data_IF_705885948692
#
_entry.id   IF_705885948692
#
_cell.length_a   1.000
_cell.length_b   1.000
_cell.length_c   1.000
_cell.angle_alpha   90.00
_cell.angle_beta   90.00
_cell.angle_gamma   90.00
#
_symmetry.space_group_name_H-M   'P 1'
#
loop_
_entity.id
_entity.type
_entity.pdbx_description
1 polymer ?
#
# COMPACT_ATOMS: atom_id res chain seq x y z
N UNK A 1 1.47 4.23 -1.16
CA UNK A 1 1.01 4.92 -2.28
C UNK A 1 1.54 4.18 -3.65
N UNK A 2 2.81 4.76 -3.40
CA UNK A 2 4.19 4.23 -4.68
C UNK A 2 4.36 3.22 -5.54
N UNK A 3 4.66 2.15 -4.04
CA UNK A 3 4.72 0.48 -4.15
C UNK A 3 3.35 0.05 -4.15
N UNK A 4 2.14 -0.12 -3.75
CA UNK A 4 1.11 -0.66 -3.28
C UNK A 4 0.18 -0.52 -4.27
N UNK A 5 -0.13 0.70 -4.17
CA UNK A 5 -1.70 1.54 -4.89
C UNK A 5 -1.37 3.37 -5.37
N UNK A 6 -0.85 2.98 -6.71
CA UNK A 6 -0.37 4.33 -7.30
C UNK A 6 -1.53 5.03 -7.21
N UNK A 7 -2.88 4.79 -7.87
CA UNK A 7 -4.35 5.25 -7.34
C UNK A 7 -5.00 5.67 -6.69
N UNK A 8 -4.83 5.90 -5.86
CA UNK A 8 -5.25 5.38 -4.31
C UNK A 8 -6.37 6.22 -3.99
N UNK A 9 -6.13 7.78 -4.76
CA UNK A 9 -6.48 8.70 -4.47
C UNK A 9 -7.28 8.78 -5.52
N UNK A 10 -7.51 7.92 -6.62
CA UNK A 10 -8.15 8.48 -7.63
C UNK A 10 -9.38 7.58 -8.13
N UNK A 11 -9.69 6.53 -7.46
CA UNK A 11 -10.25 5.48 -7.03
C UNK A 11 -10.94 5.03 -5.99
N UNK A 12 -12.52 4.19 -5.57
CA UNK A 12 -13.21 4.24 -5.08
C UNK A 12 -13.10 3.15 -4.54
N UNK A 13 -12.30 2.53 -4.24
CA UNK A 13 -11.67 1.24 -3.66
C UNK A 13 -11.59 -0.06 -3.94
N UNK A 14 -11.59 0.07 -5.51
CA UNK A 14 -11.24 -0.76 -6.48
C UNK A 14 -10.47 0.07 -8.10
N UNK A 15 -9.30 -0.50 -8.27
CA UNK A 15 -8.68 -0.05 -9.43
C UNK A 15 -8.96 -1.07 -10.57
N UNK A 16 -9.94 -0.84 -11.46
CA UNK A 16 -10.33 -1.45 -12.62
C UNK A 16 -8.76 -1.49 -13.65
N UNK A 17 -8.17 -0.71 -13.87
CA UNK A 17 -7.22 -0.28 -15.08
C UNK A 17 -6.14 -1.68 -14.18
N UNK A 18 -6.08 -1.61 -12.85
CA UNK A 18 -4.65 -2.66 -11.99
C UNK A 18 -5.47 -3.94 -12.35
N UNK A 19 -6.63 -4.19 -12.06
CA UNK A 19 -7.34 -5.35 -12.09
C UNK A 19 -7.41 -5.85 -13.81
N UNK A 20 -7.50 -5.20 -14.41
CA UNK A 20 -7.10 -5.82 -15.96
C UNK A 20 -5.61 -5.57 -16.18
N UNK A 21 -4.91 -4.83 -15.95
CA UNK A 21 -3.52 -5.40 -16.19
C UNK A 21 -2.95 -6.24 -15.65
N UNK A 22 -3.27 -6.88 -14.47
CA UNK A 22 -3.38 -8.14 -13.56
C UNK A 22 -3.79 -9.44 -14.26
N UNK A 23 -5.00 -9.47 -14.98
CA UNK A 23 -5.85 -10.12 -15.38
C UNK A 23 -5.01 -10.67 -16.97
N UNK A 24 -4.67 -9.80 -17.81
CA UNK A 24 -3.90 -9.52 -19.19
C UNK A 24 -2.75 -10.37 -18.46
N UNK A 25 -1.86 -9.84 -17.77
CA UNK A 25 -0.47 -10.70 -17.57
C UNK A 25 -0.94 -11.90 -16.88
N UNK A 26 -1.49 -12.41 -16.33
CA UNK A 26 -1.86 -13.47 -15.51
C UNK A 26 -2.31 -14.73 -16.71
N UNK A 27 -2.87 -14.27 -17.64
CA UNK A 27 -3.52 -14.56 -18.75
C UNK A 27 -2.20 -15.28 -19.71
N UNK A 28 -0.90 -14.28 -19.67
CA UNK A 28 -0.39 -14.58 -20.40
C UNK A 28 1.30 -15.52 -19.92
N UNK A 29 0.60 -16.20 -18.96
CA UNK A 29 0.99 -17.27 -18.51
C UNK A 29 2.57 -17.25 -17.67
N UNK A 30 3.01 -16.19 -17.17
CA UNK A 30 3.80 -15.76 -16.07
C UNK A 30 4.43 -15.82 -15.11
N UNK A 31 5.64 -16.31 -14.55
CA UNK A 31 5.91 -17.35 -12.98
C UNK A 31 5.43 -16.27 -11.83
N UNK A 32 5.11 -15.35 -11.83
CA UNK A 32 4.92 -14.59 -10.83
C UNK A 32 3.62 -13.72 -11.23
N UNK A 33 1.85 -14.22 -10.42
CA UNK A 33 1.15 -14.03 -10.27
C UNK A 33 1.09 -12.07 -9.82
N UNK A 34 0.19 -11.20 -10.75
CA UNK A 34 0.24 -10.05 -10.39
C UNK A 34 -0.77 -9.91 -9.69
N UNK A 35 -0.56 -8.89 -8.45
CA UNK A 35 -2.27 -8.12 -7.59
C UNK A 35 -2.37 -7.41 -7.96
N UNK A 36 -3.41 -7.27 -7.64
CA UNK A 36 -4.40 -5.86 -8.20
C UNK A 36 -5.14 -5.51 -6.95
N UNK A 37 -4.77 -5.48 -5.45
CA UNK A 37 -5.66 -5.35 -3.99
C UNK A 37 -4.88 -4.10 -4.10
N UNK A 38 -6.03 -3.46 -3.35
CA UNK A 38 -6.13 -1.73 -3.37
C UNK A 38 -5.64 -1.42 -1.58
N UNK A 39 -5.27 -0.34 -1.38
CA UNK A 39 -5.04 -0.45 0.28
C UNK A 39 -6.77 -0.18 0.77
N UNK A 40 -7.21 0.27 0.26
CA UNK A 40 -8.86 0.02 0.84
C UNK A 40 -9.07 -1.32 0.95
N UNK A 41 -8.89 -2.48 -0.39
CA UNK A 41 -9.32 -3.59 -0.20
C UNK A 41 -8.41 -4.29 0.95
N UNK A 42 -6.95 -3.68 1.21
CA UNK A 42 -6.13 -4.33 2.20
C UNK A 42 -6.79 -4.02 3.29
N UNK A 43 -6.49 -3.06 4.10
CA UNK A 43 -7.66 -2.11 4.83
C UNK A 43 -8.53 -3.21 5.19
N UNK A 44 -9.42 -3.06 4.71
CA UNK A 44 -11.20 -3.99 5.06
C UNK A 44 -10.62 -5.62 5.30
N UNK A 45 -9.52 -6.28 4.07
CA UNK A 45 -8.88 -7.39 5.04
C UNK A 45 -8.28 -7.59 6.30
N UNK A 46 -8.21 -6.80 6.60
CA UNK A 46 -7.24 -6.79 8.05
C UNK A 46 -8.05 -5.96 9.15
N UNK A 47 -8.86 -5.39 8.87
CA UNK A 47 -9.43 -4.97 9.49
C UNK A 47 -10.57 -5.75 10.43
N UNK A 48 -11.32 -5.86 9.51
CA UNK A 48 -12.69 -6.63 9.12
C UNK A 48 -12.60 -7.93 9.10
N UNK A 49 -11.95 -8.60 8.55
CA UNK A 49 -12.11 -10.02 8.61
C UNK A 49 -10.46 -11.33 9.52
N UNK A 50 -11.05 -12.56 9.45
CA UNK A 50 -10.03 -13.06 10.13
C UNK A 50 -9.02 -13.46 9.06
N UNK A 51 -7.85 -14.53 9.17
CA UNK A 51 -6.84 -14.91 8.97
C UNK A 51 -7.62 -16.01 7.53
N UNK A 52 -7.47 -16.07 6.39
CA UNK A 52 -7.53 -16.96 5.72
C UNK A 52 -7.87 -16.66 3.68
N UNK A 53 -7.78 -17.67 3.22
CA UNK A 53 -8.31 -17.70 1.79
C UNK A 53 -9.63 -18.59 1.33
N UNK A 54 -10.95 -17.97 1.07
CA UNK A 54 -11.68 -18.71 0.27
C UNK A 54 -12.66 -17.10 -0.44
N UNK A 55 -13.13 -18.08 -1.40
CA UNK A 55 -14.19 -16.78 -2.00
C UNK A 55 -15.31 -16.15 -0.97
N UNK A 56 -15.67 -17.31 -0.35
CA UNK A 56 -17.06 -16.31 1.05
C UNK A 56 -16.11 -15.33 1.59
N UNK A 57 -14.95 -15.31 1.92
CA UNK A 57 -14.13 -14.24 2.39
C UNK A 57 -13.94 -13.13 1.50
N UNK A 58 -13.55 -13.55 -0.05
CA UNK A 58 -13.52 -12.38 -0.79
C UNK A 58 -14.64 -11.70 -0.94
N UNK A 59 -15.80 -12.21 -1.33
CA UNK A 59 -17.17 -11.42 -1.16
C UNK A 59 -17.48 -10.24 -0.20
N UNK A 60 -17.14 -10.93 1.27
CA UNK A 60 -17.09 -9.98 2.23
C UNK A 60 -15.67 -8.84 2.26
N UNK A 61 -14.36 -9.15 2.12
CA UNK A 61 -13.73 -8.12 1.24
C UNK A 61 -14.52 -6.76 0.34
N UNK A 62 -14.97 -7.37 -0.78
CA UNK A 62 -15.71 -6.55 -1.55
C UNK A 62 -16.84 -5.53 -0.54
N UNK A 63 -17.52 -6.22 -0.30
CA UNK A 63 -18.36 -5.49 0.83
C UNK A 63 -17.74 -4.44 2.18
N UNK A 64 -16.94 -4.80 2.52
CA UNK A 64 -16.12 -4.32 3.34
C UNK A 64 -15.24 -2.76 3.03
N UNK A 65 -15.04 -2.96 1.64
CA UNK A 65 -13.83 -1.86 1.03
C UNK A 65 -15.38 -1.10 0.46
N UNK A 66 -16.01 -1.41 -0.09
CA UNK A 66 -17.40 -0.46 -0.40
C UNK A 66 -17.91 0.08 0.81
N UNK A 67 -17.89 -0.30 2.01
CA UNK A 67 -18.50 0.20 3.05
C UNK A 67 -17.68 1.70 3.27
N UNK A 68 -16.33 1.06 3.63
CA UNK A 68 -15.18 1.88 3.89
C UNK A 68 -14.72 3.13 3.25
N UNK A 69 -14.79 3.04 1.94
CA UNK A 69 -15.23 3.59 1.06
C UNK A 69 -16.25 4.71 0.98
N UNK A 70 -16.88 4.55 1.60
CA UNK A 70 -18.40 5.19 1.97
C UNK A 70 -18.80 6.13 2.60
N UNK A 71 -18.02 5.53 3.41
CA UNK A 71 -17.86 5.76 5.58
C UNK A 71 -16.91 6.80 5.78
N UNK A 72 -15.62 6.17 5.01
CA UNK A 72 -14.38 7.26 5.62
C UNK A 72 -13.92 7.90 4.44
N UNK A 73 -12.77 8.82 5.04
CA UNK A 73 -11.94 9.78 4.12
C UNK A 73 -10.76 8.72 3.86
N UNK A 74 -10.14 9.27 2.53
CA UNK A 74 -8.99 8.75 1.95
C UNK A 74 -8.24 8.47 2.93
N UNK A 75 -8.10 10.05 3.89
CA UNK A 75 -7.18 10.09 4.99
C UNK A 75 -7.01 9.34 6.17
N UNK A 76 -8.71 8.90 6.46
CA UNK A 76 -8.82 7.93 7.48
C UNK A 76 -8.77 6.54 6.90
N UNK A 77 -8.86 6.20 5.74
CA UNK A 77 -8.56 5.06 5.27
C UNK A 77 -6.86 4.92 5.44
N UNK A 78 -5.98 5.40 5.14
CA UNK A 78 -4.38 5.23 4.93
C UNK A 78 -4.25 5.37 6.19
N UNK A 79 -4.87 5.75 7.44
CA UNK A 79 -4.46 6.16 8.44
C UNK A 79 -4.72 4.40 9.23
N UNK A 80 -5.82 4.06 8.96
CA UNK A 80 -6.44 3.01 9.38
C UNK A 80 -5.49 1.77 8.46
N UNK A 81 -4.82 2.08 7.29
CA UNK A 81 -3.86 1.09 6.79
C UNK A 81 -2.64 0.68 7.44
N UNK A 82 -2.13 2.31 7.67
CA UNK A 82 -0.46 2.29 8.31
C UNK A 82 -0.49 1.58 9.82
N UNK A 83 -1.18 1.37 10.32
CA UNK A 83 -1.72 1.32 12.16
C UNK A 83 -2.02 -0.16 11.73
N UNK A 84 -3.20 -0.78 10.79
CA UNK A 84 -3.44 -2.50 11.15
C UNK A 84 -2.40 -3.05 10.01
N UNK A 85 -1.48 -2.84 8.91
CA UNK A 85 -1.07 -3.94 8.21
C UNK A 85 0.49 -4.49 9.17
N UNK A 86 0.68 -5.46 8.57
CA UNK A 86 1.48 -6.36 9.41
C UNK A 86 3.06 -6.13 8.53
N UNK A 87 4.16 -5.30 8.86
CA UNK A 87 5.20 -5.21 8.66
C UNK A 87 6.61 -5.53 8.75
N UNK A 88 6.22 -6.53 9.52
CA UNK A 88 7.58 -7.38 10.23
C UNK A 88 6.51 -8.87 10.95
N UNK A 89 7.20 -9.65 10.94
CA UNK A 89 7.15 -11.04 12.02
C UNK A 89 6.35 -10.61 13.56
N UNK A 90 5.11 -10.27 13.52
CA UNK A 90 4.04 -9.40 14.45
C UNK A 90 4.22 -7.84 14.92
N UNK A 91 4.91 -7.25 13.75
CA UNK A 91 5.23 -6.05 14.25
C UNK A 91 3.74 -5.22 13.36
N UNK A 92 3.11 -4.79 13.95
CA UNK A 92 1.87 -4.07 12.89
C UNK A 92 1.51 -2.85 13.46
N UNK A 93 1.84 -1.85 12.28
CA UNK A 93 1.69 -0.12 12.33
C UNK A 93 2.87 0.02 11.98
N UNK A 94 2.99 1.66 11.48
CA UNK A 94 4.18 2.13 10.97
C UNK A 94 4.56 2.82 12.18
N UNK A 95 4.44 3.29 13.49
CA UNK A 95 5.01 3.68 14.60
C UNK A 95 5.63 2.53 15.25
N UNK A 96 5.17 1.13 15.24
CA UNK A 96 5.94 0.06 15.54
C UNK A 96 7.01 -0.65 14.65
N UNK A 97 6.82 -0.45 13.39
CA UNK A 97 8.31 -0.73 12.50
C UNK A 97 9.32 0.07 12.45
N UNK A 98 8.75 1.37 12.68
CA UNK A 98 9.94 2.45 12.85
C UNK A 98 10.63 2.42 14.19
N UNK A 99 10.16 2.02 15.39
CA UNK A 99 10.29 1.88 16.69
C UNK A 99 11.54 0.81 16.70
N UNK A 100 11.12 -0.50 16.38
CA UNK A 100 11.39 -1.59 16.22
C UNK A 100 12.89 -2.05 15.03
N UNK A 101 12.91 -1.92 13.99
CA UNK A 101 13.94 -1.40 12.87
C UNK A 101 14.90 -0.27 12.91
N UNK A 102 14.39 0.89 13.11
CA UNK A 102 15.32 2.14 13.02
C UNK A 102 15.23 2.80 14.93
N UNK A 103 15.10 3.21 15.54
CA UNK A 103 14.94 3.41 16.86
C UNK A 103 13.77 4.62 16.78
N UNK A 104 13.24 5.30 16.00
CA UNK A 104 12.66 6.00 15.82
C UNK A 104 10.95 6.22 15.77
N UNK A 105 9.96 8.07 16.07
CA UNK A 105 8.96 7.44 15.73
C UNK A 105 8.23 6.98 14.08
N UNK A 106 7.56 7.14 13.73
CA UNK A 106 7.12 7.03 12.08
C UNK A 106 6.93 9.06 11.47
N UNK A 107 7.37 9.39 12.48
CA UNK A 107 7.34 10.93 11.79
C UNK A 107 8.65 11.38 11.54
N UNK A 108 9.73 10.30 12.31
CA UNK A 108 11.44 10.46 11.90
C UNK A 108 11.65 9.62 10.76
N UNK A 109 10.77 8.92 10.62
CA UNK A 109 11.08 8.32 9.18
C UNK A 109 11.78 8.98 8.01
N UNK A 110 13.00 8.71 7.62
CA UNK A 110 13.69 9.24 6.32
C UNK A 110 12.69 8.83 5.13
N UNK A 111 12.79 9.33 3.88
CA UNK A 111 12.34 9.12 2.85
C UNK A 111 12.34 7.58 2.07
N UNK A 112 13.76 7.51 2.48
CA UNK A 112 14.41 6.14 1.85
C UNK A 112 14.02 4.93 2.96
N UNK A 113 13.93 5.35 4.41
CA UNK A 113 13.46 4.18 5.26
C UNK A 113 11.65 3.85 5.27
N UNK A 114 10.99 4.55 5.08
CA UNK A 114 9.79 4.53 4.34
C UNK A 114 9.76 3.86 2.96
N UNK A 115 10.17 3.74 1.91
CA UNK A 115 10.64 2.94 0.92
C UNK A 115 10.73 1.98 1.16
N UNK A 116 12.11 1.78 2.03
CA UNK A 116 12.30 0.27 2.47
C UNK A 116 11.01 -0.36 3.29
N UNK A 117 10.59 0.12 4.72
CA UNK A 117 9.30 -0.75 4.67
C UNK A 117 7.94 -0.88 3.98
N UNK A 118 7.92 -0.05 3.31
CA UNK A 118 6.98 -0.02 1.67
C UNK A 118 7.67 -1.51 0.93
N UNK A 119 8.68 -2.06 0.84
CA UNK A 119 9.59 -2.85 0.31
C UNK A 119 9.22 -4.39 0.77
N UNK A 120 9.19 -4.36 2.36
CA UNK A 120 8.85 -5.40 2.96
C UNK A 120 7.23 -5.68 2.46
N UNK A 121 6.03 -5.36 2.56
CA UNK A 121 5.00 -5.38 2.64
C UNK A 121 4.59 -7.00 1.64
N UNK A 122 4.94 -6.61 0.58
CA UNK A 122 4.67 -8.02 -0.26
C UNK A 122 5.05 -9.08 0.15
N UNK A 123 5.71 -9.08 1.43
CA UNK A 123 6.04 -10.27 2.21
C UNK A 123 6.64 -10.01 3.29
N UNK A 124 5.82 -9.61 4.62
CA UNK A 124 6.84 -8.85 5.61
C UNK A 124 7.41 -10.20 7.12
N UNK A 125 7.11 -11.16 6.37
CA UNK A 125 7.40 -12.54 7.06
C UNK A 125 9.11 -12.80 6.73
N UNK A 126 9.14 -12.87 5.09
CA UNK A 126 10.74 -12.67 4.46
C UNK A 126 11.38 -12.31 4.59
N UNK A 127 10.77 -10.68 4.58
CA UNK A 127 11.26 -9.36 4.54
C UNK A 127 11.70 -8.54 5.44
N UNK A 128 12.86 -8.04 5.31
CA UNK A 128 12.98 -7.08 6.62
C UNK A 128 13.36 -5.95 6.27
N UNK A 129 13.12 -5.11 6.74
CA UNK A 129 13.75 -3.54 6.74
C UNK A 129 14.97 -3.38 8.06
N UNK A 130 14.95 -3.91 8.81
CA UNK A 130 16.36 -4.15 9.61
C UNK A 130 17.34 -4.50 8.59
N UNK A 131 17.02 -5.71 8.21
CA UNK A 131 18.03 -6.33 7.53
C UNK A 131 17.64 -6.57 6.30
N UNK A 132 17.98 -5.76 5.16
CA UNK A 132 17.63 -5.53 4.01
C UNK A 132 18.47 -6.45 2.97
N UNK A 133 17.87 -7.21 2.45
CA UNK A 133 18.80 -8.30 1.36
C UNK A 133 18.80 -7.08 -0.20
N UNK A 134 20.10 -7.24 -1.25
CA UNK A 134 20.35 -6.80 -2.33
C UNK A 134 18.93 -6.64 -2.99
N UNK A 135 18.10 -8.00 -3.06
CA UNK A 135 16.89 -7.43 -3.77
C UNK A 135 15.85 -6.34 -3.06
N UNK A 136 16.15 -6.27 -1.47
CA UNK A 136 15.29 -5.39 -1.31
C UNK A 136 15.76 -3.97 -1.35
N UNK A 137 17.17 -3.80 -1.21
CA UNK A 137 17.73 -2.17 -1.69
C UNK A 137 17.56 -1.94 -2.60
N UNK A 138 17.23 -2.95 -4.06
CA UNK A 138 17.15 -2.60 -5.52
C UNK A 138 15.27 -1.83 -5.50
N UNK A 139 14.40 -2.77 -5.28
CA UNK A 139 12.92 -2.33 -4.60
C UNK A 139 12.74 -0.85 -4.20
N UNK A 140 13.48 -0.51 -3.03
CA UNK A 140 13.61 0.30 -2.29
C UNK A 140 14.07 1.92 -3.03
N UNK A 141 15.17 1.41 -4.14
CA UNK A 141 15.24 2.49 -4.94
C UNK A 141 14.50 2.56 -5.79
N UNK A 142 13.58 1.59 -6.65
CA UNK A 142 12.63 1.45 -7.41
C UNK A 142 11.21 2.44 -6.51
N UNK A 143 11.04 1.83 -5.42
CA UNK A 143 9.85 2.62 -4.65
C UNK A 143 10.63 4.27 -4.43
N UNK A 144 11.14 4.45 -4.23
CA UNK A 144 11.82 5.78 -4.04
C UNK A 144 11.86 7.08 -5.17
N UNK A 145 12.09 6.27 -6.55
CA UNK A 145 11.99 7.00 -8.04
C UNK A 145 10.44 6.88 -8.25
N UNK A 146 9.64 5.97 -7.95
CA UNK A 146 8.15 6.34 -8.03
C UNK A 146 7.61 7.22 -6.91
N UNK A 147 8.05 7.16 -6.35
CA UNK A 147 7.50 8.21 -4.82
C UNK A 147 7.66 9.79 -5.36
N UNK A 148 7.91 10.67 -6.64
CA UNK A 148 8.29 11.01 -7.25
C UNK A 148 6.80 11.73 -8.52
N UNK A 149 6.19 10.81 -8.55
CA UNK A 149 5.14 10.42 -9.24
C UNK A 149 3.78 10.52 -8.68
N UNK A 150 3.78 10.46 -7.01
CA UNK A 150 3.01 10.15 -5.96
C UNK A 150 2.96 11.71 -5.56
N UNK A 151 1.47 12.41 -5.48
CA UNK A 151 1.22 13.79 -4.74
C UNK A 151 1.25 14.03 -3.39
N UNK A 152 1.44 14.95 -2.81
CA UNK A 152 1.57 15.26 -1.78
C UNK A 152 0.07 14.57 -1.17
N UNK A 153 0.38 13.87 0.25
CA UNK A 153 -0.97 13.46 0.70
C UNK A 153 -2.03 14.53 1.38
N UNK A 154 -3.17 14.18 0.72
CA UNK A 154 -4.01 15.89 0.71
C UNK A 154 -4.32 15.59 2.12
N UNK A 155 -5.08 16.79 2.63
CA UNK A 155 -5.69 17.03 3.89
C UNK A 155 -7.33 16.54 4.13
N UNK A 156 -7.33 16.46 5.40
CA UNK A 156 -8.96 15.78 5.08
C UNK A 156 -9.60 17.14 4.63
N UNK A 157 -10.67 16.47 3.65
CA UNK A 157 -11.91 16.94 2.80
C UNK A 157 -11.50 17.97 1.68
N UNK A 158 -10.00 18.08 1.31
CA UNK A 158 -9.21 18.30 0.12
C UNK A 158 -8.83 17.31 -0.94
N UNK A 159 -9.09 17.85 -1.92
CA UNK A 159 -8.49 16.94 -2.93
C UNK A 159 -7.22 17.29 -3.16
N UNK A 160 -6.11 16.27 -3.93
CA UNK A 160 -4.85 16.23 -4.01
C UNK A 160 -4.03 17.32 -4.78
N UNK A 161 -2.78 17.66 -4.82
CA UNK A 161 -2.46 18.93 -5.38
C UNK A 161 -1.33 18.33 -6.79
N UNK A 162 -2.27 18.02 -7.91
CA UNK A 162 -1.08 17.68 -8.75
C UNK A 162 -0.02 18.93 -9.19
N UNK A 163 0.55 20.12 -8.59
CA UNK A 163 1.57 20.79 -8.58
C UNK A 163 3.03 19.85 -7.88
N UNK A 164 2.21 19.09 -6.83
CA UNK A 164 3.28 17.82 -6.16
C UNK A 164 3.77 16.57 -6.89
N UNK A 165 3.88 16.78 -8.23
CA UNK A 165 3.90 15.74 -8.72
C UNK A 165 5.07 15.69 -9.80
N UNK A 166 5.82 15.09 -10.39
CA UNK A 166 6.80 15.17 -11.10
C UNK A 166 6.16 14.60 -12.57
N UNK A 167 5.18 14.57 -13.20
CA UNK A 167 4.51 13.90 -13.89
C UNK A 167 3.20 12.42 -14.00
N UNK A 168 3.36 12.00 -14.72
CA UNK A 168 2.32 10.69 -13.72
C UNK A 168 0.91 10.51 -14.23
N UNK A 169 -0.09 10.01 -13.26
CA UNK A 169 -1.09 9.65 -13.27
C UNK A 169 -1.90 11.00 -13.08
N UNK A 170 -1.11 11.36 -12.12
CA UNK A 170 -2.10 13.13 -10.99
C UNK A 170 -1.38 13.75 -11.72
N UNK A 171 -0.44 14.20 -12.49
CA UNK A 171 0.00 15.30 -13.64
C UNK A 171 -1.21 15.75 -13.98
N UNK A 172 -2.08 15.48 -14.59
CA UNK A 172 -2.89 15.79 -15.46
C UNK A 172 -4.13 16.22 -14.70
#
# INVERSE_FOLDING_TARGET
MASEDQRFLLHHGFDYDAIEKAAKRNLQGGKRKLGASTISQQTAKNVFLWPGRSWVRKGFEVYFTALIELMWSKQRIMEAYLNSIEMGNGIYGADAVAEYHFGKTALELSRGECALVAATLPNPRKFSSKSPSAYMKKRQRQIEANMRFIPAFPSEGKDYNPRTVVGGVYSR
#
